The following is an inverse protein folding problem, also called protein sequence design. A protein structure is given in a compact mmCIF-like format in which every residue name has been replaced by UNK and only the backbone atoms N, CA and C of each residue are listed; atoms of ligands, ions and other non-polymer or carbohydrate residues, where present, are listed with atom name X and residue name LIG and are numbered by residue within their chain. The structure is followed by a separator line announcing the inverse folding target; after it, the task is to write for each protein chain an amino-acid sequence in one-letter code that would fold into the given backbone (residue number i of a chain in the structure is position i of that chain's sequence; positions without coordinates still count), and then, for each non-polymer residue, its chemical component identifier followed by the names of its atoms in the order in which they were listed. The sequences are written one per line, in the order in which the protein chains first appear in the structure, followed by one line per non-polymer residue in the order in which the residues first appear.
data_IF_381985244899
#
_entry.id   IF_381985244899
#
_cell.length_a   1.000
_cell.length_b   1.000
_cell.length_c   1.000
_cell.angle_alpha   90.00
_cell.angle_beta   90.00
_cell.angle_gamma   90.00
#
_symmetry.space_group_name_H-M   'P 1'
#
loop_
_entity.id
_entity.type
_entity.pdbx_description
1 polymer ?
#
# COMPACT_ATOMS: atom_id res chain seq x y z
N UNK A 1 -6.46 -6.67 11.20
CA UNK A 1 -5.69 -5.98 11.67
C UNK A 1 -3.84 -6.66 11.51
N UNK A 2 -2.92 -5.71 10.34
CA UNK A 2 -1.35 -6.23 10.12
C UNK A 2 -1.07 -6.12 11.59
N UNK A 3 -0.56 -7.31 11.93
CA UNK A 3 0.62 -7.09 12.73
C UNK A 3 2.04 -7.45 12.38
N UNK A 4 2.95 -6.85 13.14
CA UNK A 4 4.05 -7.40 12.94
C UNK A 4 4.55 -8.62 13.14
N UNK A 5 4.48 -9.40 14.10
CA UNK A 5 4.22 -10.52 14.31
C UNK A 5 3.92 -11.98 13.13
N UNK A 6 2.62 -11.22 12.37
CA UNK A 6 2.06 -12.04 11.05
C UNK A 6 3.43 -12.15 9.96
N UNK A 7 3.86 -10.60 9.72
CA UNK A 7 4.83 -10.54 8.94
C UNK A 7 6.05 -11.17 9.31
N UNK A 8 6.43 -11.00 10.72
CA UNK A 8 7.86 -12.05 10.86
C UNK A 8 7.23 -13.01 10.82
N UNK A 9 6.03 -13.57 11.13
CA UNK A 9 5.71 -15.44 10.98
C UNK A 9 6.04 -16.16 9.32
N UNK A 10 5.31 -15.27 8.59
CA UNK A 10 5.42 -15.63 7.23
C UNK A 10 7.09 -15.29 6.66
N UNK A 11 8.04 -14.46 7.04
CA UNK A 11 9.49 -14.40 7.08
C UNK A 11 10.00 -15.36 7.38
N UNK A 12 9.81 -15.88 8.33
CA UNK A 12 10.69 -16.96 9.05
C UNK A 12 9.69 -18.21 8.21
N UNK A 13 9.07 -18.36 7.99
CA UNK A 13 8.50 -19.77 7.00
C UNK A 13 9.05 -19.89 5.53
N UNK A 14 9.02 -18.37 5.03
CA UNK A 14 9.41 -18.37 3.58
C UNK A 14 11.33 -18.59 3.71
N UNK A 15 11.87 -18.00 5.09
CA UNK A 15 13.20 -18.13 4.90
C UNK A 15 13.20 -19.77 5.40
N UNK A 16 12.69 -20.82 6.02
CA UNK A 16 12.53 -22.22 6.03
C UNK A 16 12.39 -23.06 4.86
N UNK A 17 11.23 -22.64 3.92
CA UNK A 17 11.20 -23.07 2.67
C UNK A 17 12.23 -23.12 1.74
N UNK A 18 13.07 -21.99 1.97
CA UNK A 18 14.11 -21.33 1.17
C UNK A 18 15.45 -22.42 1.29
N UNK A 19 15.57 -22.66 2.88
CA UNK A 19 16.83 -23.47 3.34
C UNK A 19 16.14 -25.28 3.45
N UNK A 20 15.45 -25.38 4.34
CA UNK A 20 15.02 -27.07 4.87
C UNK A 20 13.69 -27.58 4.08
N UNK A 21 12.82 -26.48 3.13
CA UNK A 21 11.65 -27.22 2.65
C UNK A 21 10.64 -26.78 3.88
N UNK A 22 9.38 -26.87 3.62
CA UNK A 22 8.13 -26.70 4.35
C UNK A 22 7.57 -28.06 4.27
N UNK A 23 6.90 -28.46 5.37
CA UNK A 23 6.11 -29.51 5.75
C UNK A 23 4.42 -28.43 5.36
N UNK A 24 3.94 -29.98 4.68
CA UNK A 24 2.36 -29.40 4.32
C UNK A 24 1.40 -28.67 5.58
N UNK A 25 1.57 -28.67 6.39
CA UNK A 25 1.18 -28.11 7.94
C UNK A 25 1.66 -26.54 7.30
N UNK A 26 2.33 -26.27 7.38
CA UNK A 26 3.52 -25.16 7.38
C UNK A 26 3.25 -24.44 6.48
N UNK A 27 2.96 -24.83 5.06
CA UNK A 27 2.63 -24.70 4.06
C UNK A 27 0.90 -24.16 4.14
N UNK A 28 0.43 -24.73 4.25
CA UNK A 28 -0.62 -24.37 5.02
C UNK A 28 -0.89 -23.20 5.95
N UNK A 29 -0.50 -23.19 6.85
CA UNK A 29 -0.13 -21.94 7.77
C UNK A 29 -0.17 -20.97 7.40
N UNK A 30 1.45 -21.03 6.49
CA UNK A 30 1.90 -19.65 5.46
C UNK A 30 0.78 -19.26 4.21
N UNK A 31 0.53 -20.13 3.75
CA UNK A 31 -1.09 -19.73 2.90
C UNK A 31 -2.46 -19.11 3.72
N UNK A 32 -2.78 -19.57 4.73
CA UNK A 32 -3.50 -18.87 5.58
C UNK A 32 -2.87 -17.67 5.68
N UNK A 33 -2.41 -17.16 6.61
CA UNK A 33 -1.37 -15.66 6.89
C UNK A 33 -1.50 -14.87 5.60
N UNK A 34 -0.81 -15.47 4.46
CA UNK A 34 -0.55 -15.05 3.02
C UNK A 34 -1.86 -14.27 2.59
N UNK A 35 -2.91 -14.88 2.64
CA UNK A 35 -4.41 -14.61 2.34
C UNK A 35 -5.00 -13.30 3.30
N UNK A 36 -4.86 -13.94 4.49
CA UNK A 36 -5.54 -12.54 5.50
C UNK A 36 -4.36 -11.39 5.51
N UNK A 37 -3.47 -11.53 5.01
CA UNK A 37 -2.40 -10.35 4.83
C UNK A 37 -2.77 -9.39 3.83
N UNK A 38 -3.37 -10.17 2.73
CA UNK A 38 -3.66 -9.64 1.55
C UNK A 38 -5.26 -9.03 1.55
N UNK A 39 -5.82 -9.71 2.18
CA UNK A 39 -7.29 -9.06 2.11
C UNK A 39 -7.02 -7.48 3.03
N UNK A 40 -6.15 -7.65 4.29
CA UNK A 40 -6.46 -6.49 4.81
C UNK A 40 -5.41 -5.34 4.06
N UNK A 41 -4.19 -5.59 3.29
CA UNK A 41 -3.32 -4.73 2.59
C UNK A 41 -4.41 -4.10 1.00
N UNK A 42 -5.32 -5.28 0.50
CA UNK A 42 -6.35 -4.67 -0.35
C UNK A 42 -7.11 -3.53 0.10
N UNK A 43 -7.73 -4.03 1.46
CA UNK A 43 -8.66 -3.23 2.08
C UNK A 43 -8.33 -1.98 2.61
N UNK A 44 -7.01 -1.85 2.84
CA UNK A 44 -6.48 -0.33 3.37
C UNK A 44 -5.67 -0.03 1.76
N UNK A 45 -5.30 -0.36 0.94
CA UNK A 45 -4.81 0.58 -0.25
C UNK A 45 -6.66 0.69 -1.17
N UNK A 46 -7.49 0.18 -0.75
CA UNK A 46 -8.72 0.86 -1.49
C UNK A 46 -9.31 2.19 -0.84
N UNK A 47 -9.08 1.59 0.96
CA UNK A 47 -9.30 3.14 1.75
C UNK A 47 -7.95 4.35 1.33
N UNK A 48 -7.19 3.80 0.90
CA UNK A 48 -6.33 4.83 0.45
C UNK A 48 -6.63 5.62 -0.87
N UNK A 49 -6.71 4.98 -1.67
CA UNK A 49 -7.40 5.58 -3.03
C UNK A 49 -8.52 6.20 -2.59
N UNK A 50 -9.63 5.56 -1.91
CA UNK A 50 -11.16 6.43 -1.91
C UNK A 50 -10.39 7.76 -1.06
N UNK A 51 -9.38 7.85 -0.29
CA UNK A 51 -8.92 9.21 0.58
C UNK A 51 -8.32 10.04 -0.90
N UNK A 52 -7.95 9.52 -1.74
CA UNK A 52 -7.32 10.66 -2.71
C UNK A 52 -8.15 11.31 -3.47
N UNK A 53 -8.35 12.61 -2.81
CA UNK A 53 -8.46 13.79 -3.41
C UNK A 53 -7.73 13.87 -4.75
N UNK A 54 -8.25 14.47 -5.55
CA UNK A 54 -8.00 14.50 -6.86
C UNK A 54 -7.50 15.96 -6.46
N UNK A 55 -6.66 16.83 -6.72
CA UNK A 55 -6.41 18.25 -6.16
C UNK A 55 -6.08 18.78 -7.62
N UNK A 56 -7.05 19.18 -8.87
CA UNK A 56 -7.08 20.07 -9.92
C UNK A 56 -6.00 21.20 -9.11
N UNK A 57 -4.72 21.22 -9.56
CA UNK A 57 -4.15 22.47 -9.16
C UNK A 57 -4.72 23.47 -10.48
N UNK A 58 -6.15 23.87 -11.13
CA UNK A 58 -6.97 24.98 -10.87
C UNK A 58 -7.29 25.84 -10.28
N UNK A 59 -5.59 26.76 -10.22
CA UNK A 59 -5.89 28.33 -9.93
C UNK A 59 -4.83 28.39 -10.60
N UNK A 60 -4.01 28.43 -12.16
CA UNK A 60 -3.91 29.47 -12.64
C UNK A 60 -3.99 30.39 -12.70
N UNK A 61 -3.10 31.53 -11.43
CA UNK A 61 -3.24 32.86 -11.89
C UNK A 61 -3.55 34.05 -13.02
N UNK A 62 -4.78 33.22 -13.28
CA UNK A 62 -5.48 34.51 -14.43
C UNK A 62 -5.63 35.24 -13.82
N UNK A 63 -5.16 36.32 -13.28
CA UNK A 63 -5.11 37.88 -13.42
C UNK A 63 -4.53 38.56 -14.37
N UNK A 64 -4.68 38.68 -15.21
CA UNK A 64 -3.93 39.48 -16.63
C UNK A 64 -2.72 40.25 -16.38
N UNK A 65 -1.88 39.87 -16.97
CA UNK A 65 -0.58 41.00 -17.68
C UNK A 65 -1.92 42.48 -18.00
N UNK A 66 -1.48 43.65 -17.71
CA UNK A 66 -1.29 44.99 -18.22
C UNK A 66 -1.25 46.10 -16.93
N UNK A 67 -0.42 46.61 -16.57
CA UNK A 67 -0.34 48.00 -16.36
C UNK A 67 1.63 48.52 -16.96
N UNK A 68 1.46 48.75 -18.35
CA UNK A 68 2.27 49.86 -19.16
C UNK A 68 1.48 51.27 -18.70
N UNK A 69 2.56 51.81 -17.82
CA UNK A 69 1.83 53.21 -17.69
C UNK A 69 2.86 54.09 -18.45
N UNK A 70 2.19 54.77 -19.60
CA UNK A 70 2.99 55.45 -20.37
C UNK A 70 2.64 56.94 -20.15
N UNK A 71 3.39 57.56 -20.01
CA UNK A 71 2.92 59.51 -19.47
C UNK A 71 2.39 59.87 -18.64
#
# INVERSE_FOLDING_TARGET
MITKEMIDRINFLYHKSKSEGLTDEEKLEQSKLRREYIKEIRERVKQQLDNIEFVDEDSCHDDCCHHHQHN
#
